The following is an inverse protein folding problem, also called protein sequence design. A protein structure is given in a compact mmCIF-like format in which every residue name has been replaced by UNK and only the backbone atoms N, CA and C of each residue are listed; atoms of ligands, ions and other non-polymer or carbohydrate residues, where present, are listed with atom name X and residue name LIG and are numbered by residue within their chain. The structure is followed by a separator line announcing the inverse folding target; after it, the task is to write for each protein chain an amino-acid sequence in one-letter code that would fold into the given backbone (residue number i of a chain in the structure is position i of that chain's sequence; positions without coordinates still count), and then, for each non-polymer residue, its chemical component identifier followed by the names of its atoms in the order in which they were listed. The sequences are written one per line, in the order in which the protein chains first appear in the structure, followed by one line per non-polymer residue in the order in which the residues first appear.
data_IF_838891484891
#
_entry.id   IF_838891484891
#
_cell.length_a   1.000
_cell.length_b   1.000
_cell.length_c   1.000
_cell.angle_alpha   90.00
_cell.angle_beta   90.00
_cell.angle_gamma   90.00
#
_symmetry.space_group_name_H-M   'P 1'
#
loop_
_entity.id
_entity.type
_entity.pdbx_description
1 polymer ?
#
# COMPACT_ATOMS: atom_id res chain seq x y z
N UNK A 1 -17.32 36.34 -52.66
CA UNK A 1 -17.97 36.22 -51.20
C UNK A 1 -18.26 35.42 -50.84
N UNK A 2 -17.08 35.17 -49.71
CA UNK A 2 -17.00 33.56 -49.34
C UNK A 2 -17.13 33.41 -47.66
N UNK A 3 -18.51 32.81 -47.29
CA UNK A 3 -18.62 32.36 -46.14
C UNK A 3 -17.85 30.97 -45.69
N UNK A 4 -16.65 31.49 -44.56
CA UNK A 4 -15.87 31.02 -43.49
C UNK A 4 -16.41 31.19 -42.52
N UNK A 5 -17.07 30.75 -42.03
CA UNK A 5 -16.50 31.39 -40.31
C UNK A 5 -17.93 30.79 -39.49
N UNK A 6 -18.15 29.29 -38.96
CA UNK A 6 -19.04 29.07 -38.09
C UNK A 6 -18.59 27.67 -37.39
N UNK A 7 -18.04 26.98 -37.64
CA UNK A 7 -17.75 25.94 -36.99
C UNK A 7 -16.51 25.79 -36.12
N UNK A 8 -15.30 26.35 -36.22
CA UNK A 8 -14.45 26.60 -35.32
C UNK A 8 -14.83 27.21 -33.77
N UNK A 9 -15.95 28.02 -33.48
CA UNK A 9 -16.33 28.66 -32.68
C UNK A 9 -16.98 27.84 -31.33
N UNK A 10 -17.52 26.97 -32.31
CA UNK A 10 -18.74 26.10 -31.39
C UNK A 10 -18.08 24.77 -30.66
N UNK A 11 -16.90 24.24 -31.47
CA UNK A 11 -16.52 23.13 -30.71
C UNK A 11 -15.23 24.02 -29.48
N UNK A 12 -14.74 25.12 -29.76
CA UNK A 12 -13.99 25.89 -28.31
C UNK A 12 -14.59 25.98 -27.54
N UNK A 13 -16.40 26.37 -27.28
CA UNK A 13 -17.09 26.98 -26.50
C UNK A 13 -17.37 25.44 -25.78
N UNK A 14 -17.65 24.43 -26.35
CA UNK A 14 -17.87 22.64 -25.82
C UNK A 14 -16.69 22.93 -25.62
N UNK A 15 -15.63 22.74 -25.45
CA UNK A 15 -14.08 22.52 -24.94
C UNK A 15 -14.05 23.22 -23.80
N UNK A 16 -14.41 24.05 -23.87
CA UNK A 16 -14.41 25.55 -22.10
C UNK A 16 -15.79 24.96 -21.80
N UNK A 17 -16.94 24.27 -22.15
CA UNK A 17 -17.94 23.83 -21.16
C UNK A 17 -17.68 22.45 -20.83
N UNK A 18 -17.22 22.07 -21.18
CA UNK A 18 -16.24 20.48 -20.47
C UNK A 18 -15.50 21.14 -19.69
N UNK A 19 -14.46 21.81 -20.19
CA UNK A 19 -13.84 21.72 -19.13
C UNK A 19 -14.04 22.71 -17.77
N UNK A 20 -15.08 23.36 -17.83
CA UNK A 20 -16.20 23.91 -17.18
C UNK A 20 -17.06 22.84 -16.12
N UNK A 21 -17.51 22.06 -16.57
CA UNK A 21 -18.28 20.85 -16.04
C UNK A 21 -17.04 19.37 -15.23
N UNK A 22 -16.05 19.73 -15.65
CA UNK A 22 -14.69 18.69 -15.41
C UNK A 22 -13.97 19.19 -13.69
N UNK A 23 -14.51 20.68 -13.78
CA UNK A 23 -13.83 20.57 -12.45
C UNK A 23 -14.67 20.01 -11.03
N UNK A 24 -14.63 18.87 -11.12
CA UNK A 24 -14.74 18.15 -9.61
C UNK A 24 -13.55 17.59 -9.23
N UNK A 25 -13.43 17.86 -8.38
CA UNK A 25 -11.75 17.82 -7.31
C UNK A 25 -11.35 16.91 -7.51
N UNK A 26 -10.23 16.66 -8.23
CA UNK A 26 -9.53 15.53 -8.32
C UNK A 26 -8.84 15.32 -7.28
N UNK A 27 -9.42 14.63 -6.17
CA UNK A 27 -8.37 14.24 -5.05
C UNK A 27 -7.46 12.90 -5.21
N UNK A 28 -7.02 12.99 -6.35
CA UNK A 28 -6.12 11.96 -6.61
C UNK A 28 -4.87 12.16 -5.32
N UNK A 29 -4.69 12.56 -4.90
CA UNK A 29 -3.57 12.30 -4.07
C UNK A 29 -4.16 12.78 -2.41
N UNK A 30 -4.93 12.16 -2.25
CA UNK A 30 -5.96 12.29 -0.96
C UNK A 30 -6.32 11.17 -0.85
N UNK A 31 -6.33 10.05 0.45
CA UNK A 31 -6.68 8.62 1.01
C UNK A 31 -7.28 8.71 1.88
N UNK A 32 -8.26 8.17 2.15
CA UNK A 32 -9.50 8.14 3.36
C UNK A 32 -10.89 9.06 3.10
N UNK A 33 -11.94 9.09 4.19
CA UNK A 33 -13.16 9.56 3.96
C UNK A 33 -12.71 10.74 5.75
N UNK A 34 -12.74 9.81 6.48
CA UNK A 34 -12.37 10.59 7.93
C UNK A 34 -11.13 10.74 8.37
N UNK A 35 -10.22 9.73 8.46
CA UNK A 35 -9.00 9.63 8.17
C UNK A 35 -8.20 9.54 7.43
N UNK A 36 -7.78 11.08 7.01
CA UNK A 36 -7.21 11.54 5.67
C UNK A 36 -5.93 11.60 5.75
N UNK A 37 -5.01 10.98 4.41
CA UNK A 37 -3.80 11.56 3.98
C UNK A 37 -3.87 11.87 2.85
N UNK A 38 -2.89 13.39 2.80
CA UNK A 38 -2.80 13.65 1.28
C UNK A 38 -1.40 13.86 1.22
N UNK A 39 -0.87 13.71 0.65
CA UNK A 39 0.90 13.34 -0.17
C UNK A 39 1.25 14.43 -0.91
N UNK A 40 2.64 14.60 -0.53
CA UNK A 40 3.34 15.75 -1.78
C UNK A 40 4.32 15.06 -1.84
N UNK A 41 5.45 16.03 -2.86
CA UNK A 41 7.04 15.09 -2.83
C UNK A 41 7.18 14.11 -3.61
N UNK A 42 8.07 14.33 -4.50
CA UNK A 42 8.85 13.25 -5.39
C UNK A 42 10.05 12.56 -4.54
N UNK A 43 10.77 11.02 -5.85
CA UNK A 43 11.63 10.59 -5.00
C UNK A 43 12.62 11.26 -5.13
N UNK A 44 12.99 11.99 -5.95
CA UNK A 44 14.17 13.09 -6.33
C UNK A 44 13.49 14.46 -6.49
N UNK A 45 12.91 14.56 -5.72
CA UNK A 45 12.60 16.58 -4.83
C UNK A 45 13.10 16.64 -3.56
N UNK A 46 13.32 17.68 -3.01
CA UNK A 46 13.83 17.93 -1.27
C UNK A 46 13.59 17.29 -0.27
N UNK A 47 12.27 16.73 -0.17
CA UNK A 47 11.34 16.24 0.88
C UNK A 47 10.23 15.31 -0.09
N UNK A 48 9.77 14.02 1.06
CA UNK A 48 8.47 13.48 0.94
C UNK A 48 7.49 13.89 2.01
N UNK A 49 6.10 14.40 1.87
CA UNK A 49 5.35 14.61 2.92
C UNK A 49 4.18 14.25 2.84
N UNK A 50 3.61 14.54 4.06
CA UNK A 50 1.74 14.75 4.15
C UNK A 50 1.07 15.40 5.26
N UNK A 51 -0.20 15.41 4.89
CA UNK A 51 -0.56 16.28 6.25
C UNK A 51 -1.87 14.54 6.27
N UNK A 52 -1.96 14.44 7.23
CA UNK A 52 -2.53 13.51 8.30
C UNK A 52 -4.16 14.55 8.87
N UNK A 53 -5.26 14.47 8.13
CA UNK A 53 -6.51 14.79 8.55
C UNK A 53 -7.33 13.83 8.86
N UNK A 54 -8.20 14.50 10.16
CA UNK A 54 -9.01 13.41 10.73
C UNK A 54 -8.68 12.57 12.06
N UNK A 55 -7.34 13.12 12.30
CA UNK A 55 -6.61 11.88 13.60
C UNK A 55 -7.47 12.66 14.85
N UNK A 56 -8.14 11.71 15.87
CA UNK A 56 -8.87 11.68 16.68
C UNK A 56 -7.93 12.45 17.81
N UNK A 57 -8.24 13.43 18.50
CA UNK A 57 -7.91 14.49 19.61
C UNK A 57 -6.88 13.23 20.69
N UNK A 58 -6.03 13.14 21.90
CA UNK A 58 -5.96 13.11 23.08
C UNK A 58 -5.10 11.43 22.62
N UNK A 59 -4.29 11.30 21.35
CA UNK A 59 -3.91 9.67 20.83
C UNK A 59 -2.33 9.99 20.97
N UNK A 60 -1.72 9.42 22.15
CA UNK A 60 0.03 9.78 21.69
C UNK A 60 0.50 8.86 20.38
N UNK A 61 1.17 10.56 20.20
CA UNK A 61 1.87 10.15 19.15
C UNK A 61 3.28 10.17 19.57
N UNK A 62 3.49 8.72 19.90
CA UNK A 62 4.75 7.94 19.65
C UNK A 62 5.78 8.20 18.68
N UNK A 63 6.39 9.25 18.46
CA UNK A 63 7.29 9.20 17.59
C UNK A 63 8.32 8.26 17.02
N UNK A 64 9.15 7.73 18.13
CA UNK A 64 9.77 6.49 18.17
C UNK A 64 9.20 5.59 17.51
N UNK A 65 8.06 4.81 17.57
CA UNK A 65 7.57 3.84 17.04
C UNK A 65 7.04 4.53 15.78
N UNK A 66 6.53 5.53 15.46
CA UNK A 66 6.40 5.63 13.79
C UNK A 66 7.99 5.77 12.90
N UNK A 67 8.90 6.18 13.70
CA UNK A 67 10.20 5.73 12.93
C UNK A 67 10.41 4.92 13.21
N UNK A 68 10.18 4.12 13.82
CA UNK A 68 10.98 2.47 13.69
C UNK A 68 9.86 2.12 12.59
N UNK A 69 8.68 1.74 12.18
CA UNK A 69 7.49 1.65 10.91
C UNK A 69 8.03 1.53 9.78
N UNK A 70 8.72 3.38 9.61
CA UNK A 70 9.67 3.95 8.69
C UNK A 70 10.56 3.07 8.54
N UNK A 71 11.78 2.79 9.70
CA UNK A 71 12.55 2.19 9.06
C UNK A 71 12.29 1.01 8.79
N UNK A 72 11.66 0.07 8.87
CA UNK A 72 11.23 -1.67 8.38
C UNK A 72 10.71 -1.03 6.62
N UNK A 73 10.31 0.09 6.37
CA UNK A 73 9.96 0.53 4.89
C UNK A 73 11.52 0.92 4.24
N UNK A 74 12.67 1.57 4.82
CA UNK A 74 13.63 2.33 3.88
C UNK A 74 14.56 1.24 3.47
N UNK A 75 15.12 2.12 2.27
CA UNK A 75 16.26 1.07 1.60
C UNK A 75 17.11 0.57 2.49
N UNK A 76 17.74 -0.20 1.70
CA UNK A 76 19.52 -0.43 2.55
C UNK A 76 19.65 -1.19 3.97
N UNK A 77 18.20 -2.27 4.10
CA UNK A 77 18.17 -2.87 5.36
C UNK A 77 18.62 -4.11 5.70
N UNK A 78 19.43 -4.57 3.74
CA UNK A 78 19.90 -6.03 4.12
C UNK A 78 20.27 -6.23 3.00
N UNK A 79 21.14 -7.28 2.52
CA UNK A 79 21.64 -7.61 1.27
C UNK A 79 21.03 -8.14 -0.14
N UNK A 80 19.86 -8.53 0.88
CA UNK A 80 18.49 -8.91 -0.41
C UNK A 80 17.67 -7.64 -0.91
N UNK A 81 18.00 -6.63 -0.75
CA UNK A 81 17.01 -5.34 -0.83
C UNK A 81 18.30 -4.37 -1.35
N UNK A 82 17.87 -3.14 -2.29
CA UNK A 82 18.58 -2.54 -2.61
C UNK A 82 19.92 -1.61 -1.71
N UNK A 83 20.95 -1.40 -2.50
CA UNK A 83 22.37 -0.44 -2.02
C UNK A 83 22.01 0.37 -1.29
N UNK A 84 20.75 1.39 -1.66
CA UNK A 84 20.31 2.78 -1.76
C UNK A 84 20.41 2.95 0.16
N UNK A 85 20.98 3.67 0.72
CA UNK A 85 21.09 3.95 2.17
C UNK A 85 20.05 5.47 2.50
N UNK A 86 19.12 5.85 3.12
CA UNK A 86 18.28 6.87 3.68
C UNK A 86 18.04 6.98 5.15
N UNK A 87 18.54 7.47 5.58
CA UNK A 87 18.02 7.58 7.28
C UNK A 87 16.32 7.75 7.30
N UNK A 88 15.71 8.52 6.37
CA UNK A 88 13.99 8.08 6.21
C UNK A 88 13.53 9.18 7.43
N UNK A 89 14.08 10.11 8.09
CA UNK A 89 13.89 10.72 9.26
C UNK A 89 12.67 11.40 9.30
N UNK A 90 11.46 11.03 10.19
CA UNK A 90 10.25 12.01 10.07
C UNK A 90 10.61 13.07 10.94
N UNK A 91 9.58 14.22 10.13
CA UNK A 91 9.84 15.59 11.67
C UNK A 91 8.43 15.89 11.17
N UNK A 92 7.67 16.12 12.74
CA UNK A 92 6.39 16.32 12.39
C UNK A 92 6.30 17.80 12.73
N UNK A 93 5.64 18.94 12.17
CA UNK A 93 4.99 19.98 11.99
C UNK A 93 4.24 20.73 12.78
N UNK A 94 2.94 20.01 12.78
CA UNK A 94 1.97 20.20 13.30
C UNK A 94 1.08 19.15 14.15
N UNK A 95 -0.42 19.84 14.60
CA UNK A 95 -1.44 18.50 15.22
C UNK A 95 -1.01 17.80 16.50
N UNK A 96 0.32 18.26 17.10
CA UNK A 96 0.77 17.53 18.45
C UNK A 96 1.26 18.39 18.72
N UNK A 97 0.57 17.99 20.49
CA UNK A 97 0.68 19.05 21.68
C UNK A 97 1.30 18.20 22.63
N UNK A 98 2.41 18.50 23.63
CA UNK A 98 2.47 17.61 24.55
C UNK A 98 2.66 16.30 24.49
N UNK A 99 2.89 15.55 23.00
CA UNK A 99 3.29 14.36 22.62
C UNK A 99 1.94 13.84 22.55
N UNK A 100 0.56 14.38 22.65
CA UNK A 100 -0.67 14.02 21.93
C UNK A 100 -1.14 14.69 20.34
N UNK A 101 -2.22 13.85 19.82
CA UNK A 101 -2.80 14.75 18.80
C UNK A 101 -3.75 15.50 19.33
N UNK A 102 -4.00 16.63 18.38
CA UNK A 102 -4.94 17.75 19.30
C UNK A 102 -6.24 18.02 18.42
N UNK A 103 -6.41 16.49 16.97
CA UNK A 103 -7.55 17.13 16.18
C UNK A 103 -7.48 17.60 15.13
N UNK A 104 -6.83 18.16 15.60
CA UNK A 104 -6.06 19.34 14.07
C UNK A 104 -5.01 18.75 12.90
N UNK A 105 -4.67 18.91 11.52
CA UNK A 105 -4.17 18.43 10.94
C UNK A 105 -2.74 18.05 11.07
N UNK A 106 -2.42 16.91 11.11
CA UNK A 106 -0.73 16.79 11.26
C UNK A 106 0.39 17.09 10.04
N UNK A 107 0.84 17.88 9.50
CA UNK A 107 1.60 17.66 8.89
C UNK A 107 3.01 16.91 9.63
N UNK A 108 3.54 16.82 7.99
CA UNK A 108 4.85 16.15 8.20
C UNK A 108 5.55 16.23 6.77
N UNK A 109 7.09 15.99 7.62
CA UNK A 109 8.19 15.90 6.27
C UNK A 109 9.34 14.99 6.49
N UNK A 110 9.84 14.02 5.35
CA UNK A 110 10.84 13.08 5.18
C UNK A 110 12.18 13.87 4.27
N UNK A 111 12.76 14.16 4.42
CA UNK A 111 13.70 14.47 4.04
C UNK A 111 14.43 13.55 2.82
N UNK A 112 15.12 14.13 1.83
CA UNK A 112 16.10 13.05 0.94
C UNK A 112 16.88 13.24 0.78
N UNK A 113 18.21 13.13 1.42
CA UNK A 113 19.73 13.55 1.42
C UNK A 113 20.54 12.22 0.67
N UNK A 114 19.79 11.18 0.01
CA UNK A 114 20.76 10.37 -0.77
C UNK A 114 20.45 9.76 -2.20
N UNK A 115 20.24 10.85 -3.08
CA UNK A 115 19.29 10.77 -4.38
C UNK A 115 20.65 10.83 -5.49
N UNK A 116 20.86 10.11 -6.64
CA UNK A 116 21.79 10.15 -7.01
C UNK A 116 21.21 10.43 -8.52
N UNK A 117 20.95 11.59 -9.04
CA UNK A 117 20.11 11.92 -10.26
C UNK A 117 21.19 11.80 -12.07
N UNK A 118 22.18 11.54 -11.24
CA UNK A 118 23.21 11.36 -12.43
C UNK A 118 22.82 9.75 -12.98
N UNK A 119 22.28 8.67 -12.11
CA UNK A 119 22.54 7.11 -12.40
C UNK A 119 20.87 7.24 -13.01
N UNK A 120 20.18 8.14 -13.86
CA UNK A 120 18.79 8.00 -14.57
C UNK A 120 19.37 8.84 -15.98
N UNK A 121 20.13 9.29 -15.76
CA UNK A 121 20.61 10.11 -17.61
C UNK A 121 20.34 9.21 -18.41
N UNK A 122 21.08 7.84 -18.39
CA UNK A 122 20.77 6.79 -19.40
C UNK A 122 19.29 6.14 -20.05
N UNK A 123 18.33 6.81 -18.98
CA UNK A 123 16.89 6.49 -19.34
C UNK A 123 15.78 7.42 -19.72
N UNK A 124 16.86 8.83 -19.75
CA UNK A 124 15.45 9.89 -19.97
C UNK A 124 15.19 9.73 -21.56
N UNK A 125 16.01 9.33 -22.63
CA UNK A 125 15.01 9.56 -23.42
C UNK A 125 14.24 7.85 -23.66
N UNK A 126 14.04 7.03 -23.02
CA UNK A 126 13.93 5.60 -22.75
C UNK A 126 12.53 5.21 -21.91
N UNK A 127 12.46 4.22 -22.40
CA UNK A 127 10.96 3.69 -21.87
C UNK A 127 11.25 2.49 -20.99
N UNK A 128 11.35 2.56 -19.94
CA UNK A 128 11.46 0.81 -19.10
C UNK A 128 10.19 0.02 -19.64
N UNK A 129 10.52 -0.85 -20.14
CA UNK A 129 9.31 -2.14 -19.81
C UNK A 129 8.27 -2.41 -18.57
N UNK A 130 7.34 -2.40 -18.65
CA UNK A 130 6.66 -2.85 -17.82
C UNK A 130 6.24 -1.55 -16.59
N UNK A 131 7.03 -0.35 -16.40
CA UNK A 131 7.45 0.50 -15.70
C UNK A 131 6.58 2.01 -16.32
N UNK A 132 6.25 3.32 -15.10
CA UNK A 132 5.03 3.82 -15.74
C UNK A 132 5.61 4.86 -16.38
N UNK A 133 7.22 4.84 -17.02
CA UNK A 133 7.37 6.12 -17.81
C UNK A 133 6.61 6.15 -19.20
N UNK A 134 6.32 5.46 -20.14
CA UNK A 134 5.70 6.02 -21.06
C UNK A 134 3.57 6.55 -20.93
N UNK A 135 3.35 5.14 -19.35
CA UNK A 135 1.87 6.12 -19.31
C UNK A 135 1.75 7.68 -18.67
N UNK A 136 2.94 7.73 -17.86
CA UNK A 136 2.81 8.89 -17.07
C UNK A 136 3.78 10.21 -17.93
N UNK A 137 4.90 9.92 -19.12
CA UNK A 137 4.85 10.74 -20.32
C UNK A 137 3.56 10.96 -20.78
N UNK A 138 2.82 10.14 -21.60
CA UNK A 138 2.06 10.34 -22.11
C UNK A 138 0.48 10.87 -21.58
N UNK A 139 -0.03 10.65 -20.34
CA UNK A 139 -0.83 11.64 -19.48
C UNK A 139 -0.65 12.91 -19.13
N UNK A 140 0.64 13.50 -18.97
CA UNK A 140 1.04 14.51 -18.34
C UNK A 140 2.01 15.33 -19.12
N UNK A 141 2.61 14.89 -20.40
CA UNK A 141 2.93 15.21 -21.66
C UNK A 141 4.59 15.60 -20.95
N UNK A 142 4.87 15.43 -19.80
CA UNK A 142 6.18 15.51 -19.12
C UNK A 142 6.53 14.42 -17.77
N UNK A 143 7.70 13.90 -18.00
CA UNK A 143 7.92 13.12 -16.48
C UNK A 143 9.36 13.70 -15.92
N UNK A 144 9.21 13.44 -14.61
CA UNK A 144 10.98 13.26 -13.78
C UNK A 144 11.47 11.98 -14.34
N UNK A 145 12.69 11.67 -14.95
CA UNK A 145 13.16 11.08 -15.25
C UNK A 145 13.96 10.53 -14.15
N UNK A 146 14.35 10.99 -13.13
CA UNK A 146 15.03 11.05 -12.56
C UNK A 146 14.33 9.62 -11.33
N UNK A 147 14.43 8.38 -11.23
CA UNK A 147 13.94 8.23 -10.12
C UNK A 147 12.16 7.62 -10.26
N UNK A 148 11.58 7.81 -11.66
CA UNK A 148 10.05 8.08 -11.84
C UNK A 148 9.22 8.91 -10.73
N UNK A 149 9.21 9.85 -10.14
CA UNK A 149 8.85 10.67 -9.49
C UNK A 149 7.88 10.33 -8.68
N UNK A 150 6.70 10.32 -8.81
CA UNK A 150 5.20 9.90 -8.11
C UNK A 150 4.84 8.66 -8.12
N UNK A 151 5.16 8.41 -9.66
CA UNK A 151 5.40 6.70 -9.22
C UNK A 151 6.06 5.89 -8.86
N UNK A 152 6.82 6.53 -8.57
CA UNK A 152 8.23 5.80 -7.33
C UNK A 152 7.65 5.00 -5.87
N UNK A 153 8.26 3.81 -5.56
CA UNK A 153 7.75 3.27 -4.19
C UNK A 153 8.37 4.26 -3.28
N UNK A 154 9.35 4.85 -2.97
CA UNK A 154 9.37 5.78 -2.25
C UNK A 154 8.57 6.91 -1.92
N UNK A 155 7.32 7.49 -2.64
CA UNK A 155 5.92 8.13 -2.26
C UNK A 155 5.53 6.73 -0.64
N UNK A 156 5.44 6.23 -0.84
CA UNK A 156 5.36 4.78 0.01
C UNK A 156 5.59 5.43 1.74
N UNK A 157 6.30 6.36 1.84
CA UNK A 157 7.23 6.65 3.13
C UNK A 157 6.12 7.50 3.50
N UNK A 158 5.23 8.53 3.19
CA UNK A 158 3.78 8.96 3.81
C UNK A 158 3.15 7.93 4.24
N UNK A 159 2.84 6.95 3.57
CA UNK A 159 1.67 6.29 3.42
C UNK A 159 2.28 5.31 5.05
N UNK A 160 3.57 4.68 5.25
CA UNK A 160 4.06 4.13 6.76
C UNK A 160 3.81 5.39 7.77
N UNK A 161 4.38 6.56 7.39
CA UNK A 161 4.38 7.36 8.66
C UNK A 161 2.42 7.47 9.31
N UNK A 162 1.73 7.73 8.30
CA UNK A 162 0.60 7.97 8.00
C UNK A 162 -0.08 6.57 9.42
N UNK A 163 -0.28 5.41 8.66
CA UNK A 163 0.11 4.24 8.88
C UNK A 163 0.44 3.90 9.99
N UNK A 164 1.41 4.59 10.73
CA UNK A 164 1.72 4.44 11.78
C UNK A 164 0.77 5.55 13.17
N UNK A 165 1.01 6.17 12.44
CA UNK A 165 -0.28 6.93 13.10
C UNK A 165 -1.73 6.37 13.59
N UNK A 166 -2.42 5.29 12.42
CA UNK A 166 -3.42 4.99 12.62
C UNK A 166 -3.50 3.67 13.24
N UNK A 167 -2.44 3.26 13.42
CA UNK A 167 -1.87 2.19 14.56
C UNK A 167 -2.11 2.33 15.68
N UNK A 168 -1.38 3.84 16.37
CA UNK A 168 -1.56 4.24 17.74
C UNK A 168 -2.55 4.31 17.89
N UNK A 169 -3.57 5.07 17.11
CA UNK A 169 -4.76 4.63 17.45
C UNK A 169 -5.31 3.85 17.95
N UNK A 170 -5.32 2.65 16.86
CA UNK A 170 -6.07 0.91 16.60
C UNK A 170 -5.85 0.49 18.09
N UNK A 171 -4.32 0.64 18.11
CA UNK A 171 -4.21 0.37 19.59
C UNK A 171 -4.72 -0.02 20.44
N UNK A 172 -5.10 1.44 21.03
CA UNK A 172 -6.11 1.84 22.28
C UNK A 172 -7.30 0.69 21.88
N UNK A 173 -7.84 0.36 20.77
CA UNK A 173 -9.06 0.11 21.01
C UNK A 173 -9.31 -1.22 20.39
N UNK A 174 -7.60 -2.50 21.15
CA UNK A 174 -7.84 -3.20 21.12
C UNK A 174 -6.86 -4.29 19.39
N UNK A 175 -7.42 -3.16 18.38
CA UNK A 175 -6.98 -3.89 17.08
C UNK A 175 -5.74 -3.71 16.88
N UNK A 176 -5.03 -5.16 16.40
CA UNK A 176 -3.68 -4.62 15.76
C UNK A 176 -3.44 -5.52 14.36
N UNK A 177 -2.94 -4.74 13.52
CA UNK A 177 -2.49 -5.07 12.07
C UNK A 177 -1.25 -5.50 11.66
N UNK A 178 -1.15 -6.25 11.06
CA UNK A 178 0.05 -7.18 11.11
C UNK A 178 0.42 -7.87 9.36
N UNK A 179 1.59 -7.74 9.04
CA UNK A 179 1.64 -8.75 7.66
C UNK A 179 3.04 -9.50 7.24
N UNK A 180 2.86 -10.43 6.85
CA UNK A 180 4.34 -10.56 6.61
C UNK A 180 4.44 -11.25 5.45
N UNK A 181 5.64 -11.67 4.60
CA UNK A 181 5.74 -12.35 3.09
C UNK A 181 5.43 -13.80 3.40
N UNK A 182 4.33 -14.12 2.68
CA UNK A 182 3.82 -15.50 2.88
C UNK A 182 4.85 -16.51 1.43
N UNK A 183 5.05 -15.42 0.42
CA UNK A 183 5.32 -16.41 -0.87
C UNK A 183 6.41 -15.31 -1.80
N UNK A 184 7.55 -15.52 -2.15
CA UNK A 184 8.32 -15.26 -3.27
C UNK A 184 8.67 -16.12 -4.38
N UNK A 185 8.24 -15.95 -4.71
CA UNK A 185 8.27 -16.81 -7.04
C UNK A 185 7.22 -18.22 -6.46
N UNK A 186 7.70 -19.68 -6.33
CA UNK A 186 7.34 -20.67 -6.04
C UNK A 186 7.02 -21.31 -4.53
N UNK A 187 8.11 -20.76 -3.38
CA UNK A 187 8.35 -20.66 -2.31
C UNK A 187 7.38 -20.05 -1.56
N UNK A 188 5.82 -20.72 -0.81
CA UNK A 188 5.45 -20.39 -0.18
C UNK A 188 4.58 -21.43 1.09
N UNK A 189 4.21 -20.20 2.11
CA UNK A 189 3.72 -21.02 2.94
C UNK A 189 2.29 -21.30 3.06
N UNK A 190 1.88 -22.08 3.66
CA UNK A 190 0.43 -22.32 3.98
C UNK A 190 -0.87 -20.84 4.23
N UNK A 191 -1.79 -21.11 3.43
CA UNK A 191 -2.53 -20.20 3.66
C UNK A 191 -3.10 -19.86 5.62
N UNK A 192 -3.47 -20.74 5.81
CA UNK A 192 -3.93 -20.83 7.33
C UNK A 192 -2.60 -20.23 8.32
N UNK A 193 -2.79 -18.75 8.47
CA UNK A 193 -1.61 -17.88 9.34
C UNK A 193 -1.67 -18.64 10.38
N UNK A 194 -2.50 -19.03 11.20
CA UNK A 194 -2.74 -19.53 12.50
C UNK A 194 -1.84 -20.53 13.14
N UNK A 195 -1.36 -21.62 12.08
CA UNK A 195 0.12 -22.00 11.95
C UNK A 195 1.38 -21.69 12.48
N UNK A 196 1.31 -20.00 12.31
CA UNK A 196 3.01 -19.34 12.43
C UNK A 196 2.48 -18.24 14.17
N UNK A 197 3.68 -18.63 14.41
CA UNK A 197 3.75 -17.42 15.08
C UNK A 197 3.96 -16.03 14.66
N UNK A 198 3.35 -14.79 14.56
CA UNK A 198 3.37 -13.96 13.88
C UNK A 198 3.88 -13.06 14.71
N UNK A 199 4.44 -13.23 15.81
CA UNK A 199 5.56 -11.92 16.52
C UNK A 199 7.17 -12.87 16.04
N UNK A 200 7.45 -13.69 15.38
CA UNK A 200 8.55 -14.27 14.65
C UNK A 200 9.06 -13.59 12.90
N UNK A 201 7.64 -12.63 12.53
CA UNK A 201 8.32 -11.83 11.32
C UNK A 201 9.46 -11.06 10.86
N UNK A 202 9.65 -10.17 11.90
CA UNK A 202 10.83 -9.45 11.89
C UNK A 202 11.83 -10.21 12.63
N UNK A 203 12.02 -11.56 12.64
CA UNK A 203 13.20 -12.42 13.62
C UNK A 203 14.27 -12.41 12.19
N UNK A 204 14.05 -12.32 10.77
CA UNK A 204 14.60 -12.73 9.52
C UNK A 204 14.29 -11.47 8.90
N UNK A 205 15.18 -11.28 7.99
CA UNK A 205 15.42 -10.10 6.50
C UNK A 205 14.50 -10.06 5.57
N UNK A 206 13.57 -11.28 5.59
CA UNK A 206 12.25 -11.58 4.25
C UNK A 206 11.02 -11.37 5.32
N UNK A 207 11.32 -11.27 6.51
CA UNK A 207 10.08 -11.01 7.12
C UNK A 207 8.85 -12.32 7.21
N UNK A 208 9.35 -13.41 7.25
CA UNK A 208 8.37 -14.36 6.94
C UNK A 208 8.17 -15.66 8.34
N UNK A 209 7.59 -15.62 9.08
CA UNK A 209 7.15 -16.36 10.40
C UNK A 209 7.79 -17.46 10.02
N UNK A 210 7.90 -18.23 9.48
CA UNK A 210 8.62 -19.58 9.11
C UNK A 210 9.53 -19.63 8.81
N UNK A 211 10.60 -19.90 9.75
CA UNK A 211 12.27 -20.07 9.57
C UNK A 211 13.22 -20.73 8.60
N UNK A 212 12.19 -21.90 8.40
CA UNK A 212 12.55 -22.56 7.50
C UNK A 212 12.54 -21.80 5.50
N UNK A 213 10.71 -21.43 6.01
CA UNK A 213 10.80 -21.19 4.50
C UNK A 213 11.49 -19.71 4.31
N UNK A 214 12.00 -18.82 5.21
CA UNK A 214 12.60 -17.68 5.14
C UNK A 214 13.82 -17.92 4.71
N UNK A 215 14.19 -19.24 5.00
CA UNK A 215 15.74 -19.26 4.40
C UNK A 215 15.88 -19.36 2.92
N UNK A 216 14.68 -20.57 1.90
CA UNK A 216 14.47 -21.04 1.06
C UNK A 216 13.94 -19.56 0.43
N UNK A 217 13.67 -18.52 0.87
CA UNK A 217 13.01 -17.52 -0.08
C UNK A 217 14.52 -16.71 0.06
N UNK A 218 15.14 -16.51 1.17
CA UNK A 218 16.15 -15.65 0.81
C UNK A 218 17.20 -16.32 0.08
N UNK A 219 17.59 -17.65 0.10
CA UNK A 219 18.36 -17.57 -0.64
C UNK A 219 17.76 -17.38 -2.51
N UNK A 220 16.66 -18.11 -2.87
CA UNK A 220 16.11 -17.53 -4.07
C UNK A 220 15.91 -15.90 -4.56
N UNK A 221 16.12 -15.23 -3.84
CA UNK A 221 15.84 -13.92 -3.93
C UNK A 221 17.71 -14.00 -3.94
N UNK A 222 19.25 -14.02 -3.66
CA UNK A 222 19.92 -13.84 -3.39
C UNK A 222 20.41 -14.53 -5.11
N UNK A 223 19.93 -15.80 -5.43
CA UNK A 223 20.45 -16.51 -6.58
C UNK A 223 19.73 -15.43 -7.88
N UNK A 224 18.25 -14.38 -8.03
CA UNK A 224 17.52 -13.70 -8.53
C UNK A 224 18.60 -12.64 -9.13
N UNK A 225 19.09 -12.30 -7.99
CA UNK A 225 19.72 -10.94 -7.68
C UNK A 225 21.41 -10.92 -8.31
N UNK A 226 22.24 -12.53 -8.14
CA UNK A 226 22.96 -12.64 -8.48
C UNK A 226 23.11 -13.22 -10.67
N UNK A 227 21.60 -13.06 -10.72
CA UNK A 227 20.85 -13.16 -12.28
C UNK A 227 21.15 -11.95 -12.70
N UNK A 228 21.35 -10.25 -11.78
CA UNK A 228 20.38 -9.28 -12.22
C UNK A 228 18.88 -9.44 -12.64
N UNK A 229 18.30 -10.26 -12.11
CA UNK A 229 16.86 -10.39 -12.37
C UNK A 229 16.26 -10.14 -10.95
N UNK A 230 15.15 -10.08 -11.28
CA UNK A 230 13.91 -9.77 -9.61
C UNK A 230 12.72 -10.73 -9.87
N UNK A 231 12.11 -11.00 -8.43
CA UNK A 231 11.44 -11.42 -8.30
C UNK A 231 10.22 -10.71 -7.53
N UNK A 232 8.72 -11.39 -8.08
CA UNK A 232 7.84 -11.03 -6.89
C UNK A 232 7.40 -11.83 -5.62
N UNK A 233 6.06 -11.98 -5.91
CA UNK A 233 5.90 -12.66 -4.21
C UNK A 233 4.20 -12.36 -3.53
N UNK A 234 3.89 -12.94 -2.64
CA UNK A 234 2.83 -12.46 -1.96
C UNK A 234 3.05 -12.09 -0.73
N UNK A 235 2.38 -10.92 0.43
CA UNK A 235 1.99 -10.60 1.53
C UNK A 235 0.72 -11.61 1.90
N UNK A 236 0.99 -11.59 2.72
CA UNK A 236 -0.75 -11.88 3.68
C UNK A 236 -0.47 -11.00 4.79
N UNK A 237 -1.46 -10.54 5.06
CA UNK A 237 -2.11 -9.02 6.34
C UNK A 237 -3.02 -10.49 7.19
N UNK A 238 -3.10 -9.82 8.35
CA UNK A 238 -4.50 -9.89 9.19
C UNK A 238 -4.45 -9.01 10.24
N UNK A 239 -5.98 -8.78 10.66
CA UNK A 239 -6.06 -7.74 11.27
C UNK A 239 -7.03 -8.42 12.23
N UNK A 240 -6.42 -8.24 13.07
CA UNK A 240 -6.87 -9.18 14.87
C UNK A 240 -7.60 -8.21 15.61
N UNK A 241 -8.41 -8.47 16.26
CA UNK A 241 -9.56 -7.56 17.30
C UNK A 241 -10.44 -6.37 16.55
N UNK A 242 -10.80 -6.50 15.14
CA UNK A 242 -11.52 -5.71 14.65
C UNK A 242 -13.26 -6.04 15.08
N UNK A 243 -14.00 -4.88 15.26
CA UNK A 243 -15.10 -5.23 16.36
C UNK A 243 -16.22 -5.57 14.92
N UNK A 244 -17.46 -6.05 15.29
CA UNK A 244 -18.29 -6.58 14.09
C UNK A 244 -18.86 -4.85 13.98
N UNK A 245 -19.31 -4.98 12.34
CA UNK A 245 -19.75 -3.59 12.16
C UNK A 245 -18.86 -2.20 11.09
N UNK A 246 -18.08 -2.60 11.00
CA UNK A 246 -17.05 -1.58 10.05
C UNK A 246 -17.26 -2.10 8.25
N UNK A 247 -17.23 -1.02 7.45
CA UNK A 247 -18.04 -1.31 6.42
C UNK A 247 -19.13 -1.06 6.02
N UNK A 248 -19.52 -0.87 4.70
CA UNK A 248 -21.40 -1.26 4.30
C UNK A 248 -21.26 -1.97 3.39
N UNK A 249 -23.08 -2.22 3.42
CA UNK A 249 -23.53 -3.28 2.46
C UNK A 249 -23.49 -3.38 1.34
N UNK A 250 -23.17 -2.18 0.03
CA UNK A 250 -23.41 -2.17 -0.82
C UNK A 250 -22.11 -1.34 -1.22
N UNK A 251 -21.92 0.08 -1.21
CA UNK A 251 -20.81 0.52 -1.55
C UNK A 251 -20.01 0.96 -0.32
N UNK A 252 -18.43 1.19 -0.29
CA UNK A 252 -17.98 1.43 1.00
C UNK A 252 -17.74 -0.32 1.57
N UNK A 253 -17.86 -1.22 0.93
CA UNK A 253 -17.71 -2.34 1.68
C UNK A 253 -16.41 -2.40 1.69
N UNK A 254 -16.13 -2.78 3.24
CA UNK A 254 -14.65 -3.27 3.97
C UNK A 254 -13.93 -4.08 2.84
N UNK A 255 -14.26 -5.15 2.12
CA UNK A 255 -12.92 -5.70 1.52
C UNK A 255 -12.76 -5.05 0.13
N UNK A 256 -13.73 -3.98 -0.33
CA UNK A 256 -13.61 -3.47 -1.55
C UNK A 256 -12.28 -2.06 -1.41
N UNK A 257 -12.87 -1.83 -0.04
CA UNK A 257 -11.79 -0.61 0.27
C UNK A 257 -10.18 -0.85 1.13
N UNK A 258 -10.38 -2.12 1.19
CA UNK A 258 -9.07 -2.96 1.50
C UNK A 258 -7.99 -3.06 0.20
N UNK A 259 -9.46 -3.77 -0.74
CA UNK A 259 -8.25 -3.88 -2.25
C UNK A 259 -8.16 -2.93 -3.04
N UNK A 260 -9.18 -1.75 -2.99
CA UNK A 260 -8.51 -0.40 -3.30
C UNK A 260 -7.33 0.35 -2.78
N UNK A 261 -7.15 0.41 -1.34
CA UNK A 261 -5.81 0.36 -0.59
C UNK A 261 -4.96 -0.24 -1.15
N UNK A 262 -4.63 -1.82 -1.24
CA UNK A 262 -4.10 -3.05 -1.40
C UNK A 262 -3.43 -2.18 -3.13
N UNK A 263 -4.31 -2.33 -4.43
CA UNK A 263 -3.87 -2.43 -5.49
C UNK A 263 -3.65 -0.88 -5.39
N UNK A 264 -3.53 0.33 -4.69
CA UNK A 264 -2.92 1.43 -5.14
C UNK A 264 -1.23 1.43 -4.45
N UNK A 265 -0.88 0.43 -4.13
CA UNK A 265 0.64 0.50 -4.08
C UNK A 265 1.38 -0.18 -4.83
N UNK A 266 2.23 0.56 -4.93
CA UNK A 266 3.27 0.23 -6.44
C UNK A 266 3.52 -1.53 -6.05
N UNK A 267 3.78 -1.97 -7.50
CA UNK A 267 3.87 -3.44 -8.11
C UNK A 267 2.82 -3.77 -7.62
N UNK A 268 1.65 -4.11 -6.51
CA UNK A 268 0.77 -5.03 -6.57
C UNK A 268 -0.20 -5.27 -8.12
N UNK A 269 -0.74 -6.34 -7.81
CA UNK A 269 -1.22 -7.08 -9.39
C UNK A 269 -2.65 -7.83 -8.84
N UNK A 270 -2.51 -8.16 -7.29
CA UNK A 270 -3.78 -8.80 -7.04
C UNK A 270 -4.00 -8.76 -5.55
N UNK A 271 -5.43 -8.74 -5.27
CA UNK A 271 -6.03 -8.69 -4.37
C UNK A 271 -7.34 -9.58 -3.60
N UNK A 272 -6.54 -10.75 -2.75
CA UNK A 272 -7.93 -11.66 -2.31
C UNK A 272 -7.81 -11.48 -0.34
N UNK A 273 -8.81 -12.01 -0.17
CA UNK A 273 -9.58 -11.96 1.02
C UNK A 273 -10.00 -13.43 1.70
N UNK A 274 -10.21 -14.08 2.70
CA UNK A 274 -10.60 -15.45 3.05
C UNK A 274 -10.00 -16.05 2.15
N UNK A 275 -10.63 -17.21 2.26
CA UNK A 275 -10.63 -18.42 0.72
C UNK A 275 -10.07 -17.93 -0.72
N UNK A 276 -10.23 -16.49 -1.32
CA UNK A 276 -9.95 -15.82 -2.28
C UNK A 276 -10.43 -16.59 -3.23
N UNK A 277 -9.69 -16.95 -4.29
CA UNK A 277 -9.69 -17.69 -5.39
C UNK A 277 -9.42 -19.45 -5.34
N UNK A 278 -9.31 -19.70 -4.06
CA UNK A 278 -9.20 -21.18 -4.01
C UNK A 278 -11.03 -21.19 -3.44
N UNK A 279 -11.29 -20.51 -2.87
CA UNK A 279 -12.98 -20.78 -2.50
C UNK A 279 -13.89 -21.25 -3.83
N UNK A 280 -13.49 -20.56 -4.92
CA UNK A 280 -14.79 -21.15 -5.95
C UNK A 280 -14.21 -22.53 -6.68
N UNK A 281 -14.18 -23.63 -5.79
CA UNK A 281 -13.57 -25.07 -6.15
C UNK A 281 -14.33 -25.60 -5.02
N UNK A 282 -14.84 -24.32 -4.06
CA UNK A 282 -15.79 -25.31 -2.63
C UNK A 282 -17.00 -25.20 -3.01
N UNK A 283 -17.85 -26.32 -2.51
CA UNK A 283 -19.32 -26.06 -2.33
C UNK A 283 -19.92 -25.19 -1.57
N UNK A 284 -20.90 -24.91 -1.65
CA UNK A 284 -21.16 -23.98 -0.65
C UNK A 284 -21.49 -24.32 1.33
N UNK A 285 -21.89 -25.35 0.98
CA UNK A 285 -21.65 -26.00 2.35
C UNK A 285 -20.62 -26.02 3.01
N UNK A 286 -19.26 -26.70 2.27
CA UNK A 286 -17.88 -26.31 2.82
C UNK A 286 -17.83 -25.01 2.73
N UNK A 287 -17.72 -23.71 1.91
CA UNK A 287 -17.30 -22.69 2.44
C UNK A 287 -18.31 -22.11 3.71
N UNK A 288 -19.10 -21.91 3.78
CA UNK A 288 -20.40 -21.69 4.67
C UNK A 288 -19.57 -21.49 6.36
N UNK A 289 -19.19 -20.61 6.74
CA UNK A 289 -18.86 -20.23 7.93
C UNK A 289 -19.90 -20.77 9.24
N UNK A 290 -19.81 -21.33 10.08
CA UNK A 290 -21.19 -21.90 10.97
C UNK A 290 -20.86 -20.70 12.24
N UNK A 291 -22.10 -20.12 12.25
CA UNK A 291 -21.98 -19.69 13.86
C UNK A 291 -22.03 -20.29 14.80
N UNK A 292 -21.37 -19.89 15.57
CA UNK A 292 -21.10 -20.71 17.39
C UNK A 292 -21.61 -19.77 18.04
N UNK A 293 -22.29 -20.00 18.99
CA UNK A 293 -22.53 -19.21 20.57
C UNK A 293 -21.45 -18.72 21.15
N UNK A 294 -21.46 -16.92 21.06
CA UNK A 294 -20.05 -16.69 22.10
C UNK A 294 -20.78 -16.53 23.61
N UNK A 295 -19.52 -17.21 24.66
CA UNK A 295 -20.72 -17.34 26.14
C UNK A 295 -20.19 -16.15 26.90
N UNK A 296 -19.73 -14.97 26.29
CA UNK A 296 -19.51 -14.09 26.97
C UNK A 296 -20.26 -12.75 26.26
N UNK A 297 -21.55 -12.47 25.54
CA UNK A 297 -21.73 -11.25 25.29
C UNK A 297 -22.55 -10.44 26.24
N UNK A 298 -22.33 -9.34 26.29
CA UNK A 298 -22.26 -7.82 27.02
C UNK A 298 -23.55 -7.11 25.58
N UNK A 299 -24.93 -6.81 26.04
CA UNK A 299 -25.63 -5.97 24.75
C UNK A 299 -26.60 -6.64 24.29
N UNK A 300 -27.69 -5.81 23.51
CA UNK A 300 -29.06 -6.44 22.70
C UNK A 300 -28.76 -7.78 21.84
N UNK A 301 -27.69 -7.72 21.18
CA UNK A 301 -27.43 -7.97 19.89
C UNK A 301 -25.80 -9.57 20.57
N UNK A 302 -26.26 -10.68 20.51
CA UNK A 302 -25.35 -11.48 20.85
C UNK A 302 -23.73 -11.68 19.86
N UNK A 303 -22.86 -11.30 20.59
CA UNK A 303 -21.83 -11.22 20.01
C UNK A 303 -21.18 -12.84 19.11
N UNK A 304 -21.08 -13.42 18.17
CA UNK A 304 -20.98 -14.46 17.49
C UNK A 304 -19.66 -15.13 17.53
N UNK A 305 -18.90 -16.23 17.18
CA UNK A 305 -17.86 -16.75 16.82
C UNK A 305 -18.34 -17.35 15.21
N UNK A 306 -17.41 -18.04 14.80
CA UNK A 306 -17.90 -18.81 13.62
C UNK A 306 -16.60 -19.83 13.19
N UNK A 307 -16.99 -21.13 13.48
CA UNK A 307 -16.25 -22.44 13.52
C UNK A 307 -15.24 -22.48 12.55
N UNK A 308 -15.19 -21.73 11.36
CA UNK A 308 -14.18 -21.42 10.10
C UNK A 308 -14.01 -19.84 9.86
N UNK A 309 -13.34 -19.41 9.26
CA UNK A 309 -13.31 -18.18 8.65
C UNK A 309 -12.94 -18.09 6.80
N UNK A 310 -13.64 -18.68 6.28
CA UNK A 310 -13.38 -18.75 5.00
C UNK A 310 -13.96 -17.49 4.29
N UNK A 311 -14.55 -16.57 5.21
CA UNK A 311 -15.22 -15.55 4.83
C UNK A 311 -14.37 -14.53 5.05
N UNK A 312 -13.09 -14.65 5.70
CA UNK A 312 -11.75 -14.19 6.04
C UNK A 312 -12.18 -12.45 6.91
N UNK A 313 -13.19 -12.52 7.88
CA UNK A 313 -14.07 -11.96 8.81
C UNK A 313 -14.71 -10.79 8.45
N UNK A 314 -15.18 -10.76 7.16
CA UNK A 314 -15.72 -10.03 6.58
C UNK A 314 -17.20 -10.64 5.55
N UNK A 315 -18.14 -9.99 6.19
CA UNK A 315 -19.38 -10.55 5.39
C UNK A 315 -20.62 -9.77 4.86
N UNK A 316 -20.85 -9.42 3.63
CA UNK A 316 -21.73 -8.54 3.07
C UNK A 316 -21.30 -7.43 3.14
N UNK A 317 -19.91 -7.72 2.91
CA UNK A 317 -19.14 -6.05 3.09
C UNK A 317 -18.83 -5.52 4.54
N UNK A 318 -19.33 -5.84 5.57
CA UNK A 318 -19.35 -5.87 6.73
C UNK A 318 -17.83 -6.67 7.97
N UNK A 319 -17.12 -5.87 8.99
CA UNK A 319 -16.99 -6.72 9.66
C UNK A 319 -17.66 -7.76 10.76
N UNK A 320 -17.06 -9.17 10.69
CA UNK A 320 -18.26 -9.94 11.50
C UNK A 320 -17.18 -10.16 12.82
N UNK A 321 -16.54 -9.40 13.46
CA UNK A 321 -15.85 -9.80 14.41
C UNK A 321 -14.69 -10.71 14.42
N UNK A 322 -14.49 -11.60 13.80
CA UNK A 322 -13.22 -13.04 13.16
C UNK A 322 -12.37 -11.83 12.78
N UNK A 323 -11.08 -12.46 12.90
CA UNK A 323 -9.36 -11.84 12.23
C UNK A 323 -10.00 -11.63 10.43
N UNK A 324 -9.59 -10.46 10.21
CA UNK A 324 -9.69 -10.34 8.92
C UNK A 324 -7.97 -10.88 8.52
N UNK A 325 -8.32 -11.73 7.31
CA UNK A 325 -7.13 -12.65 6.26
C UNK A 325 -7.66 -12.08 4.72
N UNK A 326 -6.65 -11.17 4.33
CA UNK A 326 -6.38 -11.10 3.46
C UNK A 326 -4.70 -11.17 2.74
N UNK A 327 -4.49 -11.39 1.00
CA UNK A 327 -3.37 -11.93 0.72
C UNK A 327 -3.26 -10.69 -0.43
N UNK A 328 -1.93 -9.88 -0.55
CA UNK A 328 -1.39 -9.10 -2.18
C UNK A 328 -0.27 -9.48 -2.79
N UNK A 329 -0.84 -9.87 -3.92
CA UNK A 329 0.32 -10.47 -4.68
C UNK A 329 1.01 -8.93 -5.70
N UNK A 330 2.32 -9.41 -5.36
CA UNK A 330 3.29 -7.94 -6.10
C UNK A 330 3.86 -8.73 -7.28
N UNK A 331 4.33 -7.52 -8.40
CA UNK A 331 4.76 -8.30 -9.41
C UNK A 331 6.06 -8.03 -9.40
N UNK A 332 7.50 -8.60 -9.94
CA UNK A 332 8.60 -8.33 -10.17
C UNK A 332 9.08 -7.32 -10.22
N UNK A 333 9.90 -6.21 -9.92
CA UNK A 333 10.44 -5.21 -10.32
C UNK A 333 11.11 -4.81 -11.50
N UNK A 334 10.33 -4.03 -12.20
CA UNK A 334 10.30 -3.75 -13.58
C UNK A 334 11.71 -3.51 -14.00
N UNK A 335 12.93 -2.54 -13.50
CA UNK A 335 13.95 -2.25 -13.21
C UNK A 335 15.21 -3.08 -13.47
N UNK A 336 15.42 -3.84 -14.30
CA UNK A 336 16.61 -5.30 -14.48
C UNK A 336 17.81 -4.42 -14.82
N UNK A 337 19.20 -5.08 -14.25
CA UNK A 337 20.28 -5.28 -14.19
C UNK A 337 20.51 -5.84 -15.69
N UNK A 338 19.99 -6.01 -16.79
CA UNK A 338 19.75 -7.40 -17.25
C UNK A 338 19.65 -6.55 -18.79
N UNK A 339 19.99 -6.50 -19.91
CA UNK A 339 19.94 -5.67 -21.28
C UNK A 339 18.44 -6.14 -21.47
N UNK A 340 18.00 -5.13 -21.48
CA UNK A 340 16.35 -5.30 -21.95
C UNK A 340 16.08 -4.60 -23.16
N UNK A 341 15.36 -5.35 -24.53
CA UNK A 341 14.35 -4.39 -25.42
C UNK A 341 13.77 -3.32 -25.04
N UNK A 342 13.57 -2.20 -25.76
CA UNK A 342 12.42 -1.31 -25.68
C UNK A 342 12.83 -0.52 -26.50
N UNK A 343 11.86 0.73 -26.65
CA UNK A 343 11.73 2.20 -27.37
C UNK A 343 12.35 3.38 -27.30
N UNK A 344 12.87 4.25 -27.68
CA UNK A 344 13.31 5.63 -27.41
C UNK A 344 11.63 6.08 -27.20
N UNK A 345 11.74 7.52 -26.97
CA UNK A 345 10.90 8.79 -27.08
C UNK A 345 10.12 8.71 -28.46
N UNK A 346 10.93 8.50 -29.43
CA UNK A 346 10.75 8.89 -30.89
C UNK A 346 10.09 7.37 -31.65
N UNK A 347 9.41 6.42 -30.25
CA UNK A 347 9.45 5.23 -30.99
C UNK A 347 10.26 4.12 -31.59
N UNK A 348 11.28 4.45 -31.83
CA UNK A 348 12.44 3.53 -32.38
C UNK A 348 12.88 2.94 -31.54
N UNK A 349 13.12 1.46 -31.72
CA UNK A 349 13.91 0.38 -30.90
C UNK A 349 15.02 0.81 -30.94
N UNK A 350 15.47 0.39 -29.60
CA UNK A 350 16.77 0.35 -29.31
C UNK A 350 16.71 -0.90 -27.79
N UNK A 351 17.70 -0.65 -27.23
CA UNK A 351 18.47 -1.32 -25.81
C UNK A 351 18.24 -0.59 -24.63
N UNK A 352 18.03 -1.30 -23.42
CA UNK A 352 18.32 -0.79 -22.60
C UNK A 352 18.67 -1.23 -21.31
N UNK A 353 20.50 -0.92 -20.93
CA UNK A 353 20.60 -1.72 -19.73
C UNK A 353 20.75 -0.56 -18.43
N UNK A 354 19.73 -0.62 -17.72
CA UNK A 354 19.67 0.12 -16.44
C UNK A 354 20.46 0.13 -15.56
N UNK A 355 20.79 1.15 -14.85
CA UNK A 355 22.07 1.25 -14.30
C UNK A 355 21.64 1.91 -12.79
N UNK A 356 21.60 1.96 -11.62
CA UNK A 356 21.45 2.23 -9.82
C UNK A 356 21.05 1.09 -9.18
N UNK A 357 20.31 1.49 -8.34
CA UNK A 357 20.02 0.51 -7.13
C UNK A 357 18.97 0.21 -6.84
N UNK A 358 18.24 -1.29 -6.98
CA UNK A 358 17.12 -1.44 -7.24
C UNK A 358 17.06 -2.86 -6.40
N UNK A 359 15.74 -3.13 -5.36
CA UNK A 359 15.82 -4.45 -4.60
C UNK A 359 15.53 -5.54 -5.92
N UNK A 360 16.00 -6.68 -5.79
CA UNK A 360 16.07 -7.58 -6.53
C UNK A 360 14.69 -8.03 -5.88
N UNK A 361 14.19 -8.16 -5.03
CA UNK A 361 12.55 -8.31 -4.14
C UNK A 361 12.14 -7.07 -3.65
N UNK A 362 10.93 -6.52 -3.34
CA UNK A 362 10.02 -5.09 -3.49
C UNK A 362 9.47 -6.20 -1.88
N UNK A 363 9.88 -7.25 -1.33
CA UNK A 363 8.32 -8.00 -0.21
C UNK A 363 8.88 -7.23 1.41
N UNK A 364 10.08 -7.54 1.05
CA UNK A 364 10.15 -7.10 2.86
C UNK A 364 10.08 -5.57 2.90
N UNK A 365 9.91 -4.59 1.95
CA UNK A 365 10.25 -3.25 2.06
C UNK A 365 8.21 -3.22 2.13
N UNK A 366 7.95 -3.75 1.34
CA UNK A 366 6.30 -3.50 1.16
C UNK A 366 5.64 -3.93 2.28
N UNK A 367 5.96 -4.90 3.31
CA UNK A 367 5.30 -5.57 4.41
C UNK A 367 4.50 -4.58 5.02
N UNK A 368 5.56 -3.36 5.88
CA UNK A 368 4.86 -2.32 6.55
C UNK A 368 4.24 -1.39 5.99
N UNK A 369 4.12 -1.34 4.67
CA UNK A 369 2.85 -0.79 3.75
C UNK A 369 2.15 -1.34 3.47
N UNK A 370 1.59 -2.41 3.16
CA UNK A 370 0.75 -3.52 3.26
C UNK A 370 -0.13 -2.94 4.71
N UNK A 371 0.81 -2.81 5.96
CA UNK A 371 0.12 -2.99 7.43
C UNK A 371 -0.09 -1.51 7.43
N UNK A 372 0.42 -0.67 7.01
CA UNK A 372 0.37 0.96 7.07
C UNK A 372 -0.96 1.21 6.69
N UNK A 373 -1.57 0.42 5.07
CA UNK A 373 -2.61 1.03 4.21
C UNK A 373 -3.72 0.48 5.06
N UNK A 374 -3.83 -0.63 5.20
CA UNK A 374 -4.67 -1.77 6.53
C UNK A 374 -5.37 -0.56 7.48
N UNK A 375 -3.81 -0.45 8.09
CA UNK A 375 -4.40 0.54 9.48
C UNK A 375 -5.37 1.45 9.17
N UNK A 376 -4.89 2.32 8.09
CA UNK A 376 -5.61 3.52 7.59
C UNK A 376 -6.98 3.20 7.35
N UNK A 377 -7.46 2.02 6.52
CA UNK A 377 -8.56 1.90 6.12
C UNK A 377 -9.54 1.06 7.28
N UNK A 378 -8.50 0.61 8.33
CA UNK A 378 -9.67 0.11 9.02
C UNK A 378 -10.30 1.32 10.67
N UNK A 379 -9.30 2.23 10.79
CA UNK A 379 -9.47 3.83 11.22
C UNK A 379 -10.47 4.63 10.75
N UNK A 380 -10.18 4.57 9.33
CA UNK A 380 -10.99 5.43 8.55
C UNK A 380 -12.75 5.19 8.81
N UNK A 381 -12.81 3.39 8.17
CA UNK A 381 -14.20 2.86 8.81
C UNK A 381 -14.97 2.66 9.93
N UNK A 382 -13.62 2.43 11.30
CA UNK A 382 -13.99 2.59 12.72
C UNK A 382 -14.46 3.80 12.62
N UNK A 383 -14.18 5.56 12.62
CA UNK A 383 -14.46 6.53 12.57
C UNK A 383 -15.97 6.87 11.67
N UNK A 384 -16.13 6.20 10.60
CA UNK A 384 -17.48 6.39 10.17
C UNK A 384 -18.48 6.12 10.59
N UNK A 385 -17.91 4.14 11.37
CA UNK A 385 -18.96 3.63 11.85
C UNK A 385 -19.95 4.52 13.32
N UNK A 386 -18.67 5.22 13.95
CA UNK A 386 -19.20 6.12 15.11
C UNK A 386 -20.33 6.88 14.47
N UNK A 387 -20.85 7.08 13.52
CA UNK A 387 -21.70 7.75 12.97
C UNK A 387 -23.24 7.31 12.48
N UNK A 388 -23.24 5.82 12.36
CA UNK A 388 -24.19 4.92 11.94
C UNK A 388 -25.00 4.94 13.47
N UNK A 389 -25.04 4.81 14.83
CA UNK A 389 -25.96 5.15 15.60
C UNK A 389 -25.71 5.84 16.56
N UNK A 390 -26.87 6.21 17.42
CA UNK A 390 -26.61 7.75 18.62
C UNK A 390 -26.95 7.14 19.74
#
# INVERSE_FOLDING_TARGET
MVIVTTTTTKAAAADIAIKGLIEKEKTVNTFGQIFRLTTFGESHGEAIGGVVDGMPAGILMDVDFIQQELNRRRPGQSHITTSRQEQDKVELLSGVFEGKSTGCPIGFIVRNTNQHSDDYNNIRNLFRPSHADYTYTYKYGSRDHRGGGRSSARITISRCVAGAMAKLALRQLGIRVTAYTSQVGDIALNNDYTQYDLNQIESNIVRCPDANKAKEMISLIEEVKAAGDTIGGIITGVIQGCPVGLGEPEFGKLHAQLGAAMLSINAVKGFEYGEGFAGVTMRGSEQNDTFLPCSHSEGPIPQLETATNHSGGIQGGISNGQDICFRVAFKPVATLLREQETVDINGNKTTLKARGRHDPCVLPRAVPVVEAMAAMVILDCFLLQKTTKI
#
